data_IF_536902093954
#
_entry.id   IF_536902093954
#
_cell.length_a   1.000
_cell.length_b   1.000
_cell.length_c   1.000
_cell.angle_alpha   90.00
_cell.angle_beta   90.00
_cell.angle_gamma   90.00
#
_symmetry.space_group_name_H-M   'P 1'
#
loop_
_entity.id
_entity.type
_entity.pdbx_description
1 polymer ?
#
# COMPACT_ATOMS: atom_id res chain seq x y z
N UNK A 1 -5.08 -1.90 1.07
CA UNK A 1 -4.31 -2.30 -0.48
C UNK A 1 -3.27 -1.26 -0.28
N UNK A 2 -3.54 0.00 -0.54
CA UNK A 2 -1.88 0.99 -1.04
C UNK A 2 -0.74 0.68 0.08
N UNK A 3 -1.47 0.50 1.13
CA UNK A 3 -0.54 0.34 2.36
C UNK A 3 0.61 -1.52 2.27
N UNK A 4 0.03 -2.04 1.69
CA UNK A 4 0.41 -3.03 1.46
C UNK A 4 1.54 -2.90 -0.05
N UNK A 5 1.16 -2.32 -0.52
CA UNK A 5 2.09 -2.16 -2.11
C UNK A 5 3.32 -1.00 -1.58
N UNK A 6 3.41 0.01 -0.78
CA UNK A 6 4.11 0.96 0.09
C UNK A 6 5.02 0.08 0.56
N UNK A 7 4.73 -0.68 1.71
CA UNK A 7 5.63 -1.74 2.40
C UNK A 7 6.62 -2.66 1.80
N UNK A 8 5.61 -2.88 0.42
CA UNK A 8 6.48 -4.34 0.13
C UNK A 8 6.48 -4.12 -1.36
N UNK A 9 7.03 -2.03 -1.32
CA UNK A 9 7.22 -1.69 -2.89
C UNK A 9 8.25 -1.89 -3.58
N UNK A 10 9.63 -2.79 -3.33
CA UNK A 10 10.52 -3.56 -4.10
C UNK A 10 10.26 -4.93 -4.48
N UNK A 11 8.82 -5.80 -4.15
CA UNK A 11 8.46 -6.68 -4.91
C UNK A 11 6.82 -6.60 -5.73
N UNK A 12 7.18 -7.37 -6.70
CA UNK A 12 5.65 -7.96 -7.78
C UNK A 12 4.78 -8.35 -7.23
N UNK A 13 3.64 -9.01 -7.29
CA UNK A 13 2.40 -9.58 -6.69
C UNK A 13 1.50 -9.70 -7.85
N UNK A 14 1.04 -10.65 -8.05
CA UNK A 14 -0.22 -10.70 -8.98
C UNK A 14 -1.19 -10.17 -8.21
N UNK A 15 -2.33 -9.85 -8.88
CA UNK A 15 -3.62 -9.62 -8.68
C UNK A 15 -4.25 -10.26 -7.13
N UNK A 16 -4.39 -11.84 -7.26
CA UNK A 16 -4.77 -12.79 -6.62
C UNK A 16 -3.61 -12.64 -5.37
N UNK A 17 -2.47 -12.26 -5.57
CA UNK A 17 -1.87 -12.26 -4.13
C UNK A 17 -2.08 -10.74 -3.06
N UNK A 18 -2.15 -9.70 -4.07
CA UNK A 18 -2.33 -8.54 -3.44
C UNK A 18 -3.66 -8.82 -2.56
N UNK A 19 -5.16 -8.84 -3.33
CA UNK A 19 -6.20 -9.21 -2.90
C UNK A 19 -5.82 -10.36 -1.33
N UNK A 20 -5.30 -11.47 -1.57
CA UNK A 20 -4.78 -12.45 -0.37
C UNK A 20 -4.55 -11.47 0.68
N UNK A 21 -2.95 -11.02 0.61
CA UNK A 21 -2.43 -10.05 1.68
C UNK A 21 -3.02 -9.09 1.63
N UNK A 22 -3.92 -8.00 1.25
CA UNK A 22 -4.52 -7.03 2.18
C UNK A 22 -5.88 -7.33 2.79
N UNK A 23 -6.25 -7.96 2.48
CA UNK A 23 -7.37 -8.48 2.71
C UNK A 23 -8.68 -8.51 1.93
N UNK A 24 -8.59 -7.29 0.42
CA UNK A 24 -9.29 -7.04 0.01
C UNK A 24 -9.95 -8.08 -0.99
N UNK A 25 -11.36 -8.46 -1.30
CA UNK A 25 -11.91 -9.49 -2.19
C UNK A 25 -10.88 -9.20 -3.45
N UNK A 26 -11.43 -10.26 -4.15
CA UNK A 26 -10.56 -9.99 -5.93
C UNK A 26 -11.69 -9.22 -6.68
N UNK A 27 -12.56 -9.63 -6.36
CA UNK A 27 -13.78 -9.16 -7.48
C UNK A 27 -13.69 -7.44 -7.05
N UNK A 28 -13.51 -7.18 -5.84
CA UNK A 28 -13.05 -5.43 -5.28
C UNK A 28 -11.95 -5.02 -5.88
N UNK A 29 -11.08 -5.55 -5.95
CA UNK A 29 -9.68 -5.02 -6.18
C UNK A 29 -10.04 -5.41 -7.94
N UNK A 30 -10.41 -5.69 -8.36
CA UNK A 30 -10.75 -5.87 -9.97
C UNK A 30 -11.63 -4.70 -10.46
N UNK A 31 -12.76 -4.16 -9.42
CA UNK A 31 -13.57 -3.11 -9.94
C UNK A 31 -12.09 -1.84 -10.26
N UNK A 32 -11.48 -1.44 -9.34
CA UNK A 32 -11.13 -0.34 -9.49
C UNK A 32 -9.39 -0.68 -10.26
N UNK A 33 -8.83 -1.76 -10.40
CA UNK A 33 -7.70 -1.76 -10.69
C UNK A 33 -7.18 -1.50 -12.17
N UNK A 34 -7.71 -0.90 -12.89
CA UNK A 34 -7.72 -0.28 -14.01
C UNK A 34 -7.82 1.58 -14.10
N UNK A 35 -8.20 1.58 -13.29
CA UNK A 35 -8.14 2.94 -12.36
C UNK A 35 -6.67 3.43 -12.25
N UNK A 36 -5.59 2.02 -11.35
CA UNK A 36 -4.89 2.92 -11.13
C UNK A 36 -3.69 2.21 -11.74
N UNK A 37 -3.67 1.34 -12.95
CA UNK A 37 -3.00 1.36 -13.97
C UNK A 37 -3.12 2.48 -15.27
N UNK A 38 -4.65 3.13 -15.31
CA UNK A 38 -4.50 4.13 -15.87
C UNK A 38 -3.67 5.43 -15.50
N UNK A 39 -3.57 5.88 -14.22
CA UNK A 39 -3.37 6.21 -13.11
C UNK A 39 -1.67 6.49 -12.99
N UNK A 40 -1.39 4.90 -14.06
CA UNK A 40 0.17 4.97 -13.52
C UNK A 40 0.22 4.78 -11.89
N UNK A 41 -0.49 4.30 -11.50
CA UNK A 41 -0.01 4.01 -9.77
C UNK A 41 0.62 2.82 -9.49
N UNK A 42 -0.01 1.85 -10.58
CA UNK A 42 0.65 0.68 -10.28
C UNK A 42 1.09 -0.01 -11.59
N UNK A 43 2.21 -0.68 -11.56
CA UNK A 43 2.61 -1.07 -13.09
C UNK A 43 3.02 -2.37 -13.43
N UNK A 44 2.77 -2.97 -14.63
CA UNK A 44 2.74 -4.50 -14.92
C UNK A 44 4.50 -4.59 -15.07
N UNK A 45 5.22 -5.81 -13.94
CA UNK A 45 6.08 -5.68 -14.00
C UNK A 45 6.70 -6.97 -15.06
N UNK A 46 6.00 -8.18 -14.98
CA UNK A 46 6.48 -9.32 -15.79
C UNK A 46 5.24 -10.18 -15.39
N UNK A 47 5.48 -11.15 -16.43
CA UNK A 47 4.46 -12.23 -16.24
C UNK A 47 5.00 -13.59 -15.68
N UNK A 48 4.23 -14.22 -15.00
CA UNK A 48 5.24 -15.46 -14.14
C UNK A 48 4.08 -16.68 -14.79
N UNK A 49 3.87 -17.65 -15.62
CA UNK A 49 3.06 -18.61 -16.02
C UNK A 49 1.74 -18.07 -16.75
N UNK A 50 0.60 -18.10 -15.90
CA UNK A 50 -0.59 -16.91 -16.60
C UNK A 50 -0.22 -15.78 -15.88
N UNK A 51 0.24 -15.32 -14.58
CA UNK A 51 -0.24 -14.29 -13.86
C UNK A 51 0.32 -12.90 -14.39
N UNK A 52 0.12 -12.28 -14.15
CA UNK A 52 0.47 -10.69 -14.60
C UNK A 52 1.02 -10.01 -12.75
N UNK A 53 2.17 -9.96 -12.94
CA UNK A 53 2.56 -9.20 -11.91
C UNK A 53 2.87 -7.85 -11.77
N UNK A 54 2.54 -7.02 -10.67
CA UNK A 54 2.46 -5.65 -10.24
C UNK A 54 3.44 -5.39 -9.33
N UNK A 55 3.48 -3.78 -9.66
CA UNK A 55 3.94 -3.02 -7.47
C UNK A 55 3.76 -1.61 -8.33
N UNK A 56 3.75 -1.22 -7.03
CA UNK A 56 3.47 -0.12 -6.63
C UNK A 56 4.74 1.18 -7.72
N UNK A 57 4.05 2.37 -8.93
CA UNK A 57 5.11 2.83 -9.86
C UNK A 57 5.74 3.88 -8.74
N UNK A 58 6.80 3.86 -8.11
CA UNK A 58 7.62 4.65 -7.43
C UNK A 58 8.08 5.51 -8.50
N UNK A 59 8.33 5.93 -9.65
CA UNK A 59 8.66 6.60 -10.35
C UNK A 59 7.61 7.39 -10.80
N UNK A 60 6.46 7.25 -10.39
CA UNK A 60 5.44 8.38 -10.45
C UNK A 60 4.99 9.60 -9.46
N UNK A 61 5.47 10.38 -9.57
CA UNK A 61 5.27 11.83 -8.59
C UNK A 61 4.07 11.78 -7.13
N UNK A 62 2.90 11.45 -7.81
CA UNK A 62 2.25 11.44 -6.97
C UNK A 62 2.14 10.35 -5.71
N UNK A 63 3.00 8.81 -6.30
CA UNK A 63 2.88 7.87 -5.78
C UNK A 63 3.82 7.86 -4.91
N UNK A 64 5.34 9.04 -5.04
CA UNK A 64 6.33 9.32 -4.26
C UNK A 64 5.91 10.56 -2.94
N UNK A 65 4.97 11.37 -3.43
CA UNK A 65 4.38 12.12 -2.47
C UNK A 65 3.32 11.36 -1.57
N UNK A 66 2.35 9.90 -1.94
CA UNK A 66 1.16 9.45 -0.98
C UNK A 66 2.47 8.41 -0.09
N UNK A 67 3.69 7.92 -0.57
CA UNK A 67 4.51 7.33 0.15
C UNK A 67 5.02 8.06 1.30
N UNK A 68 5.67 9.24 1.01
CA UNK A 68 6.16 9.88 1.84
C UNK A 68 5.19 10.16 2.76
N UNK A 69 4.27 10.96 2.63
CA UNK A 69 2.46 11.28 3.66
C UNK A 69 2.31 9.88 4.54
N UNK A 70 2.31 8.63 3.59
CA UNK A 70 1.81 7.26 4.37
C UNK A 70 2.99 7.51 5.52
N UNK A 71 4.23 7.44 5.10
CA UNK A 71 5.47 7.01 6.20
C UNK A 71 5.37 8.38 7.15
N UNK A 72 5.00 9.23 7.00
CA UNK A 72 4.90 10.51 7.62
C UNK A 72 3.62 10.12 8.72
N UNK A 73 2.80 9.92 8.10
CA UNK A 73 2.02 9.39 9.34
C UNK A 73 2.11 8.06 10.13
N UNK A 74 2.58 7.70 10.38
CA UNK A 74 2.78 5.73 10.66
C UNK A 74 3.88 6.32 11.84
N UNK A 75 4.76 7.48 11.37
CA UNK A 75 5.59 8.10 12.37
C UNK A 75 4.98 8.66 13.34
N UNK A 76 4.08 9.32 13.08
CA UNK A 76 3.52 10.40 13.98
C UNK A 76 2.23 9.50 14.77
N UNK A 77 2.01 8.37 14.32
CA UNK A 77 0.86 7.43 14.61
C UNK A 77 1.25 6.65 16.21
N UNK A 78 3.03 6.29 15.91
CA UNK A 78 3.26 5.71 16.73
C UNK A 78 3.96 6.87 17.82
N UNK A 79 4.25 7.88 17.58
CA UNK A 79 4.54 8.89 18.84
C UNK A 79 3.71 9.24 19.62
N UNK A 80 2.40 9.08 18.80
CA UNK A 80 1.06 9.52 18.98
C UNK A 80 0.73 8.87 20.51
N UNK A 81 1.33 7.39 19.85
CA UNK A 81 0.69 6.36 20.37
C UNK A 81 1.14 6.30 22.14
N UNK A 82 2.17 6.52 22.22
CA UNK A 82 3.49 6.59 22.61
C UNK A 82 2.87 7.62 24.06
N UNK A 83 2.78 8.70 23.02
CA UNK A 83 2.19 10.00 24.33
C UNK A 83 0.65 9.54 25.08
N UNK A 84 0.00 8.78 24.12
CA UNK A 84 -1.43 9.17 24.64
C UNK A 84 -1.59 7.88 25.88
N UNK A 85 -0.32 6.99 25.90
CA UNK A 85 -0.03 5.74 26.89
C UNK A 85 0.03 6.58 28.28
N UNK A 86 1.24 7.34 28.06
CA UNK A 86 1.63 8.06 28.86
C UNK A 86 0.50 9.10 29.61
N UNK A 87 -0.03 9.60 28.93
CA UNK A 87 -1.33 10.57 29.86
C UNK A 87 -2.36 9.79 30.16
N UNK A 88 -2.67 8.24 29.31
CA UNK A 88 -3.23 7.17 30.57
C UNK A 88 -2.68 7.11 31.31
N UNK A 89 -1.47 6.84 31.62
CA UNK A 89 -1.27 6.53 32.81
C UNK A 89 -0.71 7.71 33.81
N UNK A 90 -1.05 8.38 34.05
CA UNK A 90 -0.57 9.59 34.47
C UNK A 90 -2.24 9.97 35.21
N UNK A 91 -2.83 10.20 34.10
CA UNK A 91 -4.65 10.55 34.68
C UNK A 91 -5.06 8.66 35.42
N UNK A 92 -4.47 8.18 35.11
CA UNK A 92 -5.01 6.75 35.55
C UNK A 92 -4.97 6.35 36.76
#
# INVERSE_FOLDING_TARGET
MLDFLIVNEDFDYSMTDIANYSGVGYSTLKLFWGKLEKSNIVVQTRIVGKAKMYKLNTANLIVKKFRDFYWEITKQRVHKEIGEREEMMIKG
#
